data_IF_141687584112
#
_entry.id   IF_141687584112
#
_cell.length_a   1.000
_cell.length_b   1.000
_cell.length_c   1.000
_cell.angle_alpha   90.00
_cell.angle_beta   90.00
_cell.angle_gamma   90.00
#
_symmetry.space_group_name_H-M   'P 1'
#
loop_
_entity.id
_entity.type
_entity.pdbx_description
1 polymer ?
#
# COMPACT_ATOMS: atom_id res chain seq x y z
N UNK A 1 -2.68 -42.81 18.55
CA UNK A 1 -2.60 -42.51 16.84
C UNK A 1 -2.85 -41.26 16.98
N UNK A 2 -1.18 -40.17 16.58
CA UNK A 2 -1.16 -38.87 16.95
C UNK A 2 -1.45 -38.47 15.55
N UNK A 3 -2.38 -37.62 14.96
CA UNK A 3 -2.45 -37.06 13.33
C UNK A 3 -1.51 -35.91 13.89
N UNK A 4 -0.13 -35.14 13.53
CA UNK A 4 0.32 -33.80 13.46
C UNK A 4 -0.45 -32.97 12.12
N UNK A 5 -0.95 -32.27 12.36
CA UNK A 5 -1.44 -31.48 11.33
C UNK A 5 -0.56 -30.18 11.27
N UNK A 6 0.49 -30.39 10.00
CA UNK A 6 0.98 -29.69 9.61
C UNK A 6 0.85 -28.24 9.02
N UNK A 7 0.99 -27.74 9.85
CA UNK A 7 0.45 -26.15 9.68
C UNK A 7 1.63 -25.91 8.29
N UNK A 8 0.98 -25.45 7.22
CA UNK A 8 1.51 -24.96 6.17
C UNK A 8 1.49 -23.68 6.13
N UNK A 9 2.99 -23.50 7.03
CA UNK A 9 4.06 -22.12 6.72
C UNK A 9 4.44 -21.97 4.88
N UNK A 10 2.84 -21.87 4.64
CA UNK A 10 3.09 -20.96 3.21
C UNK A 10 3.68 -19.74 3.02
N UNK A 11 4.95 -20.00 3.04
CA UNK A 11 6.06 -18.74 2.63
C UNK A 11 5.45 -17.51 1.96
N UNK A 12 4.97 -16.36 2.64
CA UNK A 12 4.84 -14.90 2.45
C UNK A 12 5.91 -14.46 2.10
N UNK A 13 6.53 -14.69 0.97
CA UNK A 13 8.27 -14.07 0.64
C UNK A 13 7.90 -13.39 0.16
N UNK A 14 8.83 -11.88 -0.22
CA UNK A 14 9.07 -10.79 -1.63
C UNK A 14 7.80 -9.64 -1.64
N UNK A 15 7.73 -8.99 -1.13
CA UNK A 15 7.14 -7.51 -1.45
C UNK A 15 8.33 -6.66 -0.41
N UNK A 16 9.82 -7.13 -1.13
CA UNK A 16 11.15 -6.07 -0.36
C UNK A 16 11.95 -5.96 -1.69
N UNK A 17 11.28 -5.02 -1.67
CA UNK A 17 12.53 -4.00 -2.91
C UNK A 17 11.37 -2.70 -3.58
N UNK A 18 11.27 -2.05 -2.73
CA UNK A 18 11.15 -0.17 -2.88
C UNK A 18 12.25 0.07 -3.19
N UNK A 19 13.26 0.35 -3.68
CA UNK A 19 14.08 0.50 -4.13
C UNK A 19 13.92 2.14 -4.28
N UNK A 20 13.68 2.69 -3.87
CA UNK A 20 13.77 4.34 -3.54
C UNK A 20 14.55 4.84 -4.75
N UNK A 21 14.66 5.27 -6.31
CA UNK A 21 15.28 5.98 -6.73
C UNK A 21 15.83 7.54 -6.21
N UNK A 22 16.90 7.68 -6.34
CA UNK A 22 16.86 9.20 -5.65
C UNK A 22 16.28 10.20 -5.76
N UNK A 23 15.24 10.60 -4.46
CA UNK A 23 14.84 11.51 -4.31
C UNK A 23 15.49 12.16 -3.07
N UNK A 24 15.70 13.51 -3.40
CA UNK A 24 16.20 14.83 -1.74
C UNK A 24 15.93 13.80 -0.72
N UNK A 25 17.07 13.25 0.64
CA UNK A 25 16.59 12.79 1.44
C UNK A 25 15.19 13.67 2.10
N UNK A 26 14.25 12.67 2.46
CA UNK A 26 12.85 13.54 2.98
C UNK A 26 13.45 13.78 4.95
N UNK A 27 13.92 15.13 4.98
CA UNK A 27 14.49 15.89 6.01
C UNK A 27 14.19 15.09 7.45
N UNK A 28 13.29 13.98 7.53
CA UNK A 28 12.18 13.36 8.74
C UNK A 28 12.54 12.09 8.36
N UNK A 29 13.17 11.01 9.37
CA UNK A 29 12.69 9.64 9.00
C UNK A 29 11.57 9.20 9.13
N UNK A 30 10.84 9.54 10.03
CA UNK A 30 9.21 9.61 9.95
C UNK A 30 8.20 10.67 8.58
N UNK A 31 8.72 11.13 8.31
CA UNK A 31 7.95 11.40 6.44
C UNK A 31 8.17 10.59 5.66
N UNK A 32 9.73 9.96 5.72
CA UNK A 32 9.70 8.72 4.46
C UNK A 32 8.80 7.01 4.94
N UNK A 33 8.38 6.99 6.36
CA UNK A 33 8.03 5.75 6.65
C UNK A 33 6.25 6.55 5.96
N UNK A 34 5.45 7.28 6.50
CA UNK A 34 4.12 7.95 5.92
C UNK A 34 4.13 7.62 4.42
N UNK A 35 4.93 8.15 4.11
CA UNK A 35 5.08 8.64 2.27
C UNK A 35 5.22 6.64 1.62
N UNK A 36 6.01 6.02 1.99
CA UNK A 36 5.84 4.30 2.20
C UNK A 36 4.67 4.01 2.43
N UNK A 37 4.15 4.28 3.59
CA UNK A 37 3.12 3.35 4.37
C UNK A 37 2.01 3.51 3.51
N UNK A 38 1.57 4.85 2.98
CA UNK A 38 0.36 5.14 1.81
C UNK A 38 0.69 4.82 0.66
N UNK A 39 1.79 4.97 0.07
CA UNK A 39 2.28 4.22 -1.36
C UNK A 39 1.57 2.68 -1.79
N UNK A 40 1.66 2.15 -0.33
CA UNK A 40 1.37 0.59 -0.38
C UNK A 40 0.36 0.36 -0.23
N UNK A 41 -0.63 1.30 0.22
CA UNK A 41 -1.60 1.29 0.68
C UNK A 41 -2.50 1.76 -1.04
N UNK A 42 -2.26 2.81 -1.56
CA UNK A 42 -2.38 2.62 -2.98
C UNK A 42 -2.32 2.19 -4.19
N UNK A 43 -1.17 1.27 -3.62
CA UNK A 43 -0.81 0.07 -4.76
C UNK A 43 -1.53 -1.20 -4.35
N UNK A 44 -1.99 -1.58 -2.98
CA UNK A 44 -3.07 -2.62 -2.77
C UNK A 44 -4.76 -2.11 -3.39
N UNK A 45 -4.87 -0.79 -3.20
CA UNK A 45 -6.16 -0.42 -3.64
C UNK A 45 -6.38 -0.69 -4.68
N UNK A 46 -5.56 0.08 -5.79
CA UNK A 46 -5.48 -0.08 -6.90
C UNK A 46 -5.30 -1.88 -7.53
N UNK A 47 -4.22 -2.74 -7.42
CA UNK A 47 -4.51 -4.05 -7.29
C UNK A 47 -5.93 -4.91 -6.85
N UNK A 48 -6.58 -4.43 -5.91
CA UNK A 48 -8.03 -5.00 -5.94
C UNK A 48 -9.43 -4.25 -6.39
N UNK A 49 -8.98 -3.29 -7.12
CA UNK A 49 -10.38 -2.36 -7.45
C UNK A 49 -11.17 -3.12 -8.16
N UNK A 50 -10.60 -4.40 -8.76
CA UNK A 50 -12.01 -4.74 -9.38
C UNK A 50 -12.32 -6.05 -8.79
N UNK A 51 -11.84 -6.57 -7.76
CA UNK A 51 -12.09 -7.48 -6.92
C UNK A 51 -12.90 -7.21 -6.22
N UNK A 52 -12.92 -6.23 -5.36
CA UNK A 52 -14.21 -5.37 -4.59
C UNK A 52 -14.75 -4.46 -4.89
N UNK A 53 -15.97 -5.25 -4.18
CA UNK A 53 -17.12 -4.03 -4.07
C UNK A 53 -16.73 -2.60 -3.97
N UNK A 54 -17.13 -1.68 -4.61
CA UNK A 54 -16.24 -0.61 -4.52
C UNK A 54 -15.09 -0.15 -4.77
N UNK A 55 -14.20 -0.95 -4.91
CA UNK A 55 -13.06 -0.81 -5.22
C UNK A 55 -12.21 0.29 -5.74
N UNK A 56 -13.04 0.92 -6.63
CA UNK A 56 -12.18 1.86 -7.60
C UNK A 56 -12.86 3.71 -6.53
N UNK A 57 -13.60 3.75 -5.76
CA UNK A 57 -14.25 4.52 -4.52
C UNK A 57 -12.77 4.48 -3.48
N UNK A 58 -12.49 3.04 -3.15
CA UNK A 58 -11.64 3.36 -2.13
C UNK A 58 -10.34 3.50 -2.76
N UNK A 59 -10.17 3.15 -4.17
CA UNK A 59 -8.27 3.42 -4.82
C UNK A 59 -8.42 5.11 -4.78
N UNK A 60 -9.68 5.59 -5.15
CA UNK A 60 -10.00 7.49 -4.83
C UNK A 60 -9.79 7.96 -3.69
N UNK A 61 -10.17 7.04 -2.61
CA UNK A 61 -9.75 7.62 -1.26
C UNK A 61 -8.91 7.49 -0.66
N UNK A 62 -8.22 6.55 -0.64
CA UNK A 62 -6.55 6.77 -0.72
C UNK A 62 -5.41 7.28 -1.19
N UNK A 63 -6.27 7.70 -2.87
CA UNK A 63 -4.91 8.63 -3.01
C UNK A 63 -4.96 10.17 -2.71
N UNK A 64 -6.50 10.81 -2.10
CA UNK A 64 -6.78 11.74 -1.31
C UNK A 64 -6.04 11.75 -0.14
N UNK A 65 -6.19 10.93 0.50
CA UNK A 65 -5.67 10.28 2.12
C UNK A 65 -3.98 10.53 1.79
N UNK A 66 -3.44 10.51 0.62
CA UNK A 66 -2.18 10.36 0.73
C UNK A 66 -1.82 11.62 0.28
N UNK A 67 -2.25 12.26 -0.93
CA UNK A 67 -1.81 13.45 -0.98
C UNK A 67 -2.28 14.71 0.32
N UNK A 68 -2.93 14.64 0.79
CA UNK A 68 -2.58 15.04 2.78
C UNK A 68 -1.78 14.91 3.44
N UNK A 69 -1.36 13.58 3.75
CA UNK A 69 -0.45 12.44 4.05
C UNK A 69 1.12 13.17 3.27
N UNK A 70 1.16 13.26 2.39
CA UNK A 70 2.20 13.46 1.68
C UNK A 70 2.36 15.11 2.29
N UNK A 71 1.50 15.96 1.92
CA UNK A 71 1.61 17.44 2.20
C UNK A 71 2.22 17.87 3.53
N UNK A 72 1.74 16.92 4.03
CA UNK A 72 1.97 17.15 5.84
C UNK A 72 3.37 16.47 6.02
N UNK A 73 3.50 15.32 5.32
CA UNK A 73 5.16 15.11 5.51
C UNK A 73 6.80 15.76 4.87
N UNK A 74 5.89 16.41 3.82
CA UNK A 74 6.85 17.17 3.09
C UNK A 74 6.83 18.86 3.37
N UNK A 75 5.71 19.30 4.02
CA UNK A 75 5.29 20.25 4.24
C UNK A 75 5.31 21.13 2.96
N UNK A 76 4.73 20.69 1.63
CA UNK A 76 5.05 21.32 0.40
C UNK A 76 3.77 20.39 -0.20
N UNK A 77 2.32 21.16 -0.59
CA UNK A 77 1.23 20.85 -1.90
C UNK A 77 1.67 20.39 -2.71
N UNK A 78 2.69 20.83 -3.18
CA UNK A 78 2.76 20.89 -4.54
C UNK A 78 3.70 19.55 -4.91
N UNK A 79 4.64 19.77 -4.27
CA UNK A 79 5.88 18.63 -4.60
C UNK A 79 4.78 17.19 -3.93
N UNK A 80 3.78 17.28 -3.08
CA UNK A 80 2.90 16.06 -2.65
C UNK A 80 2.16 15.79 -4.37
N UNK A 81 1.10 16.83 -4.66
CA UNK A 81 0.58 16.50 -5.66
C UNK A 81 1.59 15.52 -6.68
N UNK A 82 2.43 15.87 -7.20
CA UNK A 82 3.71 15.84 -8.04
C UNK A 82 4.20 14.53 -7.59
N UNK A 83 4.22 13.98 -6.58
CA UNK A 83 4.43 12.56 -6.07
C UNK A 83 3.38 11.58 -6.47
N UNK A 84 1.86 11.96 -6.07
CA UNK A 84 0.95 11.00 -6.19
C UNK A 84 1.37 10.96 -8.09
N UNK A 85 1.02 11.95 -8.72
CA UNK A 85 0.98 12.01 -9.99
C UNK A 85 2.07 11.02 -10.39
N UNK A 86 3.41 10.85 -10.26
CA UNK A 86 4.14 10.63 -10.62
C UNK A 86 4.10 8.62 -10.39
N UNK A 87 3.75 8.66 -8.78
CA UNK A 87 3.00 7.21 -8.00
C UNK A 87 1.84 6.54 -9.21
N UNK A 88 1.05 7.34 -9.56
CA UNK A 88 -0.10 6.60 -10.53
C UNK A 88 0.55 6.30 -11.77
N UNK A 89 1.30 7.26 -12.34
CA UNK A 89 1.95 6.76 -13.54
C UNK A 89 2.64 5.52 -13.35
N UNK A 90 3.40 5.02 -12.65
CA UNK A 90 4.05 4.09 -12.04
C UNK A 90 3.25 2.80 -11.97
N UNK A 91 2.47 3.05 -10.91
CA UNK A 91 0.97 1.96 -11.21
C UNK A 91 0.34 1.30 -12.70
N UNK A 92 0.48 2.55 -12.87
CA UNK A 92 -0.40 2.15 -14.26
C UNK A 92 0.66 1.41 -15.36
N UNK A 93 2.36 1.69 -15.15
CA UNK A 93 3.27 1.27 -16.40
C UNK A 93 3.32 -0.50 -15.66
N UNK A 94 3.34 -0.69 -14.14
CA UNK A 94 4.04 -1.64 -13.27
C UNK A 94 2.72 -2.37 -13.72
N UNK A 95 1.33 -2.15 -13.38
CA UNK A 95 0.16 -2.61 -13.82
C UNK A 95 -0.01 -3.90 -12.43
N UNK A 96 0.19 -3.52 -11.12
CA UNK A 96 -0.14 -4.60 -10.05
C UNK A 96 -1.31 -5.11 -9.54
N UNK A 97 -2.66 -5.02 -10.47
CA UNK A 97 -3.79 -5.75 -10.72
C UNK A 97 -3.39 -6.94 -11.82
N UNK A 98 -3.03 -7.05 -12.76
CA UNK A 98 -2.52 -7.67 -13.42
C UNK A 98 -1.76 -8.94 -13.16
N UNK A 99 -0.57 -8.06 -12.18
CA UNK A 99 0.22 -8.78 -11.57
C UNK A 99 -0.24 -10.09 -9.69
N UNK A 100 -1.27 -9.03 -9.27
CA UNK A 100 -2.00 -9.87 -8.48
C UNK A 100 -2.69 -11.06 -8.92
N UNK A 101 -3.52 -10.62 -10.15
CA UNK A 101 -4.39 -11.86 -10.76
C UNK A 101 -3.95 -12.85 -11.30
N UNK A 102 -2.28 -12.81 -11.73
CA UNK A 102 -1.43 -14.21 -12.06
C UNK A 102 -1.11 -15.16 -10.78
N UNK A 103 -0.95 -14.33 -9.45
CA UNK A 103 -0.67 -15.02 -8.67
C UNK A 103 -1.56 -15.78 -7.99
N UNK A 104 -2.65 -14.79 -7.93
CA UNK A 104 -4.07 -15.62 -7.46
C UNK A 104 -4.33 -16.97 -8.51
N UNK A 105 -4.12 -16.77 -10.02
CA UNK A 105 -4.15 -17.90 -10.65
C UNK A 105 -3.11 -19.14 -10.86
N UNK A 106 -2.20 -18.69 -10.08
CA UNK A 106 -1.18 -19.48 -9.46
C UNK A 106 -1.64 -20.79 -8.64
N UNK A 107 -2.78 -19.75 -7.67
CA UNK A 107 -2.68 -20.97 -6.47
C UNK A 107 -4.53 -20.92 -6.85
N UNK A 108 -4.95 -21.19 -7.82
CA UNK A 108 -6.05 -21.61 -8.25
C UNK A 108 -6.86 -20.91 -7.10
N UNK A 109 -6.49 -19.60 -6.79
CA UNK A 109 -7.50 -18.97 -5.73
C UNK A 109 -8.81 -18.82 -6.49
N UNK A 110 -10.51 -19.29 -5.81
CA UNK A 110 -11.43 -19.14 -6.22
C UNK A 110 -12.04 -17.66 -5.86
N UNK A 111 -12.94 -16.92 -6.42
CA UNK A 111 -13.10 -15.76 -6.26
C UNK A 111 -13.53 -15.20 -4.88
N UNK A 112 -13.83 -16.07 -4.10
CA UNK A 112 -14.19 -16.09 -2.43
C UNK A 112 -12.95 -15.72 -1.68
N UNK A 113 -12.06 -16.49 -2.48
CA UNK A 113 -10.54 -16.48 -1.70
C UNK A 113 -9.62 -15.26 -2.08
N UNK A 114 -10.06 -14.78 -3.42
CA UNK A 114 -9.64 -13.68 -4.01
C UNK A 114 -9.90 -12.20 -3.66
N UNK A 115 -11.42 -12.58 -2.92
CA UNK A 115 -12.07 -11.16 -2.30
C UNK A 115 -11.70 -11.17 -0.99
N UNK A 116 -11.37 -12.07 -0.40
CA UNK A 116 -10.99 -12.00 0.76
C UNK A 116 -9.75 -11.77 1.11
N UNK A 117 -8.27 -12.42 0.37
CA UNK A 117 -7.10 -11.81 0.26
C UNK A 117 -7.20 -10.31 -0.01
N UNK A 118 -7.66 -9.78 -0.87
CA UNK A 118 -7.92 -8.10 -1.30
C UNK A 118 -8.43 -7.47 -0.58
N UNK A 119 -9.59 -7.75 0.80
CA UNK A 119 -9.97 -7.26 1.61
C UNK A 119 -8.59 -7.03 2.84
N UNK A 120 -8.04 -8.35 3.12
CA UNK A 120 -7.02 -8.29 4.05
C UNK A 120 -5.66 -7.37 3.98
N UNK A 121 -5.33 -7.15 1.98
CA UNK A 121 -4.12 -6.47 1.64
C UNK A 121 -4.82 -5.05 1.78
N UNK A 122 -5.86 -4.47 1.42
CA UNK A 122 -6.29 -3.10 1.24
C UNK A 122 -5.98 -2.72 3.04
N UNK A 123 -7.13 -3.31 4.27
CA UNK A 123 -7.30 -2.94 5.03
C UNK A 123 -6.61 -3.21 5.89
N UNK A 124 -5.08 -3.96 5.46
CA UNK A 124 -3.88 -4.36 6.53
C UNK A 124 -2.98 -2.79 5.97
N UNK A 125 -2.98 -2.63 5.01
CA UNK A 125 -1.70 -1.62 4.26
C UNK A 125 -2.85 0.03 4.36
N UNK A 126 -3.97 -0.06 4.91
CA UNK A 126 -4.43 1.51 5.11
C UNK A 126 -4.73 1.89 6.83
N UNK A 127 -4.29 0.39 7.35
CA UNK A 127 -4.14 0.52 9.25
C UNK A 127 -2.43 1.14 9.09
N UNK A 128 -1.28 0.03 8.30
CA UNK A 128 -0.49 0.87 8.49
C UNK A 128 0.05 2.45 8.45
N UNK A 129 -0.63 2.69 6.94
CA UNK A 129 -0.47 4.17 6.50
C UNK A 129 -1.09 5.24 7.79
N UNK A 130 -2.15 4.71 8.08
CA UNK A 130 -2.82 5.45 9.03
C UNK A 130 -2.00 5.94 10.78
N UNK A 131 -1.24 4.00 10.92
CA UNK A 131 -0.30 4.29 12.23
C UNK A 131 0.72 5.13 12.00
N UNK A 132 1.49 5.31 10.81
CA UNK A 132 2.47 5.95 10.27
C UNK A 132 2.03 7.50 10.94
N UNK A 133 0.93 7.93 9.76
CA UNK A 133 0.42 8.86 9.91
C UNK A 133 0.52 9.81 11.60
N UNK A 134 -0.13 8.88 12.18
CA UNK A 134 -0.25 9.40 13.96
C UNK A 134 0.93 9.27 14.53
N UNK A 135 2.10 8.17 14.62
CA UNK A 135 3.03 8.29 14.92
C UNK A 135 3.96 9.61 14.50
N UNK A 136 4.03 9.47 13.14
CA UNK A 136 4.69 11.48 12.44
C UNK A 136 4.03 12.00 13.17
N UNK A 137 2.78 12.63 13.39
CA UNK A 137 1.81 13.40 13.88
C UNK A 137 2.59 13.83 15.89
N UNK A 138 2.51 12.48 16.05
CA UNK A 138 2.91 12.58 17.47
C UNK A 138 4.63 12.83 17.52
N UNK A 139 5.47 12.56 16.99
CA UNK A 139 6.82 12.94 16.84
C UNK A 139 7.07 14.72 16.15
N UNK A 140 6.52 15.16 15.57
CA UNK A 140 6.14 16.37 15.24
C UNK A 140 5.76 17.52 16.25
N UNK A 141 4.98 16.84 16.56
CA UNK A 141 4.81 17.91 18.47
C UNK A 141 5.71 17.99 19.17
N UNK A 142 6.31 17.06 19.40
CA UNK A 142 7.28 16.72 20.50
C UNK A 142 9.08 17.38 20.35
N UNK A 143 9.16 18.08 19.44
CA UNK A 143 9.77 19.10 18.57
C UNK A 143 9.48 20.53 18.12
#
# INVERSE_FOLDING_TARGET
MQMKNTILVGALMLISAFATAAGEPLAKEGAHEVIKAYTSAIVATYACRTTLDGGNGQYHQALSAAEEAFTRATDDRDKAKMMIAVLEKRIENEDPGAQLTRQFDEVNAGPELRKKSCEQLVSGSEQRATEASERFKLNTRAQ
#
